data_IF_771228007239
#
_entry.id   IF_771228007239
#
_cell.length_a   1.000
_cell.length_b   1.000
_cell.length_c   1.000
_cell.angle_alpha   90.00
_cell.angle_beta   90.00
_cell.angle_gamma   90.00
#
_symmetry.space_group_name_H-M   'P 1'
#
loop_
_entity.id
_entity.type
_entity.pdbx_description
1 polymer ?
#
# COMPACT_ATOMS: atom_id res chain seq x y z
N UNK A 1 -1.19 -17.47 -8.85
CA UNK A 1 0.11 -17.95 -8.82
C UNK A 1 -0.03 -17.72 -6.94
N UNK A 2 -1.08 -19.09 -6.25
CA UNK A 2 -1.53 -18.51 -4.89
C UNK A 2 -0.95 -19.38 -4.06
N UNK A 3 -0.19 -20.49 -4.19
CA UNK A 3 0.38 -21.37 -3.42
C UNK A 3 1.97 -21.63 -2.73
N UNK A 4 2.42 -19.78 -2.61
CA UNK A 4 3.12 -19.84 -1.88
C UNK A 4 3.02 -19.77 -0.52
N UNK A 5 3.81 -20.59 0.52
CA UNK A 5 3.55 -20.10 2.10
C UNK A 5 3.90 -18.65 2.65
N UNK A 6 3.47 -18.08 3.08
CA UNK A 6 4.07 -16.41 3.72
C UNK A 6 4.97 -16.57 4.75
N UNK A 7 5.92 -16.21 5.11
CA UNK A 7 6.89 -16.28 6.76
C UNK A 7 7.45 -14.90 6.97
N UNK A 8 6.84 -14.30 8.25
CA UNK A 8 6.98 -13.07 8.18
C UNK A 8 7.91 -13.16 9.55
N UNK A 9 8.97 -12.57 9.95
CA UNK A 9 9.79 -12.65 10.71
C UNK A 9 9.90 -11.54 11.31
N UNK A 10 9.65 -10.98 12.54
CA UNK A 10 9.74 -9.57 13.43
C UNK A 10 10.25 -8.98 14.54
N UNK A 11 11.13 -8.65 14.93
CA UNK A 11 11.62 -8.12 16.35
C UNK A 11 12.66 -7.57 16.17
N UNK A 12 13.58 -7.49 17.31
CA UNK A 12 14.99 -6.50 16.90
C UNK A 12 16.39 -6.96 16.15
N UNK A 13 16.78 -6.52 15.08
CA UNK A 13 17.66 -7.01 14.82
C UNK A 13 18.85 -7.68 15.26
N UNK A 14 19.19 -8.67 14.89
CA UNK A 14 20.44 -9.75 15.30
C UNK A 14 21.16 -10.13 14.08
N UNK A 15 22.43 -10.65 14.73
CA UNK A 15 22.88 -11.40 13.47
C UNK A 15 22.65 -12.58 13.62
N UNK A 16 22.11 -13.20 12.31
CA UNK A 16 21.90 -14.45 12.28
C UNK A 16 20.30 -15.00 11.64
N UNK A 17 19.48 -13.97 11.81
CA UNK A 17 18.06 -14.39 11.49
C UNK A 17 17.75 -14.98 10.26
N UNK A 18 18.52 -13.84 8.80
CA UNK A 18 18.04 -15.12 7.96
C UNK A 18 18.76 -16.05 7.77
N UNK A 19 20.18 -16.36 8.34
CA UNK A 19 20.73 -17.67 7.76
C UNK A 19 20.34 -18.35 8.85
N UNK A 20 19.35 -18.56 10.11
CA UNK A 20 18.73 -20.08 10.73
C UNK A 20 17.43 -19.72 10.40
N UNK A 21 16.53 -18.91 9.60
CA UNK A 21 15.42 -18.98 9.33
C UNK A 21 15.63 -19.69 7.55
N UNK A 22 16.31 -19.52 6.80
CA UNK A 22 16.79 -20.17 5.66
C UNK A 22 17.05 -21.53 5.72
N UNK A 23 18.29 -21.91 6.92
CA UNK A 23 18.87 -22.76 7.22
C UNK A 23 17.72 -23.79 7.24
N UNK A 24 16.97 -23.36 8.76
CA UNK A 24 16.20 -24.11 8.88
C UNK A 24 14.92 -24.51 7.83
N UNK A 25 14.40 -23.67 6.67
CA UNK A 25 13.37 -24.13 5.76
C UNK A 25 14.33 -25.30 4.65
N UNK A 26 15.53 -24.73 4.15
CA UNK A 26 16.77 -26.03 3.83
C UNK A 26 16.74 -26.76 4.11
N UNK A 27 16.79 -26.99 5.47
CA UNK A 27 16.87 -28.74 5.89
C UNK A 27 15.56 -29.45 5.92
N UNK A 28 14.32 -28.81 5.22
CA UNK A 28 13.18 -29.06 5.65
C UNK A 28 12.86 -29.61 4.20
N UNK A 29 13.27 -29.03 3.10
CA UNK A 29 13.66 -29.19 1.79
C UNK A 29 12.54 -28.20 1.35
N UNK A 30 12.74 -26.93 1.65
CA UNK A 30 11.71 -26.27 1.20
C UNK A 30 12.16 -24.92 0.56
N UNK A 31 11.44 -24.48 -0.55
CA UNK A 31 12.35 -23.86 -2.03
C UNK A 31 11.84 -22.07 -1.38
N UNK A 32 12.86 -21.37 -1.34
CA UNK A 32 12.40 -20.00 -1.23
C UNK A 32 12.28 -18.93 -2.73
N UNK A 33 11.23 -18.42 -3.09
CA UNK A 33 11.42 -18.07 -3.84
C UNK A 33 11.09 -16.71 -4.26
N UNK A 34 10.63 -15.91 -2.92
CA UNK A 34 11.21 -14.66 -2.86
C UNK A 34 11.68 -14.36 -1.12
N UNK A 35 12.27 -13.27 -1.21
CA UNK A 35 12.81 -12.76 0.19
C UNK A 35 13.10 -11.00 0.42
N UNK A 36 12.67 -10.67 0.84
CA UNK A 36 12.82 -9.23 1.20
C UNK A 36 12.76 -8.96 2.70
N UNK A 37 13.45 -7.47 2.89
CA UNK A 37 13.81 -7.92 4.19
C UNK A 37 13.60 -6.25 4.55
N UNK A 38 13.43 -5.32 5.91
CA UNK A 38 13.78 -4.11 5.91
C UNK A 38 13.66 -3.99 7.89
N UNK A 39 14.48 -3.12 8.14
CA UNK A 39 14.70 -2.31 9.26
C UNK A 39 14.10 -0.79 9.56
N UNK A 40 13.18 -0.76 10.36
CA UNK A 40 13.09 0.98 11.02
C UNK A 40 12.50 0.75 12.73
N UNK A 41 13.25 1.68 12.99
CA UNK A 41 13.39 2.55 14.23
C UNK A 41 13.92 0.88 14.91
N UNK A 42 14.69 0.16 15.03
CA UNK A 42 15.18 -0.56 15.17
C UNK A 42 14.50 -2.13 15.40
N UNK A 43 13.68 -2.17 14.68
CA UNK A 43 12.56 -3.23 14.12
C UNK A 43 13.18 -3.88 13.30
N UNK A 44 13.46 -5.26 12.84
CA UNK A 44 14.30 -5.81 12.03
C UNK A 44 12.96 -6.55 11.35
N UNK A 45 12.19 -6.53 9.80
CA UNK A 45 10.91 -7.33 9.45
C UNK A 45 12.10 -8.10 8.36
N UNK A 46 11.90 -9.65 8.25
CA UNK A 46 11.93 -10.68 6.93
C UNK A 46 10.89 -10.97 6.33
N UNK A 47 10.32 -11.14 5.47
CA UNK A 47 9.22 -11.70 4.56
C UNK A 47 9.66 -13.05 3.87
N UNK A 48 9.34 -13.74 3.41
CA UNK A 48 10.12 -14.66 2.78
C UNK A 48 8.34 -15.39 2.23
N UNK A 49 8.37 -15.67 0.75
CA UNK A 49 7.64 -16.64 -0.12
C UNK A 49 8.12 -18.09 -0.21
N UNK A 50 8.04 -18.61 0.02
CA UNK A 50 8.47 -20.58 0.34
C UNK A 50 7.69 -21.27 -0.47
N UNK A 51 8.02 -21.82 -1.45
CA UNK A 51 7.55 -23.32 -2.05
C UNK A 51 7.41 -24.11 -0.64
N UNK A 52 6.46 -24.51 -0.34
CA UNK A 52 6.26 -26.02 0.67
C UNK A 52 5.45 -27.14 -0.05
N UNK A 53 4.83 -27.01 -0.95
CA UNK A 53 4.82 -28.64 -1.55
C UNK A 53 5.51 -29.84 -1.88
N UNK A 54 7.39 -29.73 -1.60
CA UNK A 54 7.63 -30.75 -1.35
C UNK A 54 8.66 -30.82 0.11
N UNK A 55 7.98 -29.99 0.81
CA UNK A 55 8.46 -29.96 1.98
C UNK A 55 8.38 -31.50 3.07
N UNK A 56 9.24 -31.62 3.83
CA UNK A 56 9.50 -33.32 4.39
C UNK A 56 8.87 -33.35 6.04
N UNK A 57 7.71 -32.47 6.23
CA UNK A 57 7.18 -32.31 7.58
C UNK A 57 5.68 -31.96 7.30
N UNK A 58 5.18 -31.92 7.76
CA UNK A 58 3.38 -31.60 8.04
C UNK A 58 3.93 -29.81 8.63
N UNK A 59 2.60 -28.98 8.34
CA UNK A 59 2.02 -27.42 8.32
C UNK A 59 2.43 -27.66 9.55
N UNK A 60 1.82 -28.05 10.72
CA UNK A 60 2.13 -27.93 12.33
C UNK A 60 3.16 -28.02 12.37
N UNK A 61 3.84 -29.23 11.68
CA UNK A 61 5.83 -28.82 12.86
C UNK A 61 6.54 -28.44 11.84
N UNK A 62 5.94 -27.26 10.62
CA UNK A 62 6.89 -26.79 10.22
C UNK A 62 6.53 -25.32 11.51
N UNK A 63 5.18 -24.98 11.23
CA UNK A 63 4.79 -23.87 12.48
C UNK A 63 5.55 -24.01 13.61
N UNK A 64 5.56 -25.04 14.40
CA UNK A 64 5.82 -25.42 15.66
C UNK A 64 7.50 -25.01 15.27
N UNK A 65 8.31 -25.58 14.81
CA UNK A 65 9.74 -25.29 14.42
C UNK A 65 9.76 -23.69 14.62
N UNK A 66 9.48 -23.19 13.57
CA UNK A 66 9.26 -21.93 12.90
C UNK A 66 9.33 -21.08 14.56
N UNK A 67 8.18 -21.30 15.44
CA UNK A 67 7.82 -20.57 16.63
C UNK A 67 9.36 -20.84 17.60
N UNK A 68 9.04 -21.93 17.91
CA UNK A 68 10.53 -22.32 18.75
C UNK A 68 11.77 -21.76 18.13
N UNK A 69 12.05 -21.76 16.63
CA UNK A 69 13.16 -20.42 16.30
C UNK A 69 12.99 -19.14 16.90
N UNK A 70 11.78 -18.85 16.46
CA UNK A 70 11.22 -17.29 16.78
C UNK A 70 11.86 -16.80 17.82
N UNK A 71 11.30 -18.08 19.58
CA UNK A 71 11.72 -17.77 21.04
C UNK A 71 13.00 -17.95 21.01
N UNK A 72 14.14 -18.99 20.71
CA UNK A 72 15.15 -18.81 20.78
C UNK A 72 15.99 -17.95 19.97
N UNK A 73 15.25 -17.10 18.74
CA UNK A 73 15.94 -15.92 18.64
C UNK A 73 15.28 -14.46 19.02
N UNK A 74 14.21 -14.65 19.77
CA UNK A 74 13.62 -13.58 20.45
C UNK A 74 13.58 -12.59 19.46
N UNK A 75 12.18 -12.91 18.18
CA UNK A 75 11.60 -12.55 17.34
C UNK A 75 10.62 -13.18 17.37
N UNK A 76 9.27 -12.85 16.84
CA UNK A 76 8.08 -13.50 16.53
C UNK A 76 8.00 -13.97 14.79
N UNK A 77 7.85 -15.44 14.76
CA UNK A 77 7.56 -15.85 13.62
C UNK A 77 5.93 -15.82 13.08
N UNK A 78 4.94 -15.45 11.83
CA UNK A 78 4.23 -15.95 11.58
C UNK A 78 4.56 -16.50 10.51
N UNK A 79 3.71 -17.64 10.18
CA UNK A 79 3.42 -18.56 8.76
C UNK A 79 2.18 -18.80 8.46
N UNK A 80 1.87 -18.70 7.51
CA UNK A 80 0.80 -18.21 6.35
C UNK A 80 0.65 -18.90 5.03
N UNK A 81 0.12 -20.46 5.20
CA UNK A 81 -0.65 -20.89 3.93
C UNK A 81 -0.89 -20.51 3.23
N UNK A 82 -0.92 -20.99 1.98
CA UNK A 82 -2.26 -20.91 1.05
C UNK A 82 -3.44 -21.30 1.38
N UNK A 83 -3.63 -22.39 1.99
CA UNK A 83 -5.04 -23.47 2.89
C UNK A 83 -5.32 -22.30 4.09
N UNK A 84 -4.84 -21.79 4.47
CA UNK A 84 -5.16 -20.48 5.77
C UNK A 84 -6.01 -19.35 5.25
N UNK A 85 -6.01 -19.22 3.96
CA UNK A 85 -6.95 -18.00 2.94
C UNK A 85 -8.35 -18.22 3.04
N UNK A 86 -8.69 -19.51 3.65
CA UNK A 86 -10.09 -19.77 2.72
C UNK A 86 -11.04 -18.61 3.52
N UNK A 87 -11.40 -17.94 4.30
CA UNK A 87 -12.04 -16.77 4.40
C UNK A 87 -11.55 -16.09 5.27
N UNK A 88 -11.83 -14.87 4.53
CA UNK A 88 -11.00 -13.43 4.87
C UNK A 88 -11.25 -12.73 5.45
N UNK A 89 -10.70 -13.05 7.12
CA UNK A 89 -11.07 -11.96 8.27
C UNK A 89 -10.70 -10.47 7.94
N UNK A 90 -11.34 -9.58 8.15
CA UNK A 90 -11.39 -7.97 8.19
C UNK A 90 -11.49 -7.55 9.67
N UNK A 91 -10.33 -6.88 10.03
CA UNK A 91 -10.31 -5.63 11.11
C UNK A 91 -10.70 -4.56 10.97
N UNK A 92 -11.34 -3.93 11.03
CA UNK A 92 -11.74 -2.51 11.06
C UNK A 92 -11.30 -1.45 11.61
N UNK A 93 -10.49 -0.61 11.52
CA UNK A 93 -10.26 0.22 12.79
C UNK A 93 -10.48 1.81 12.19
N UNK A 94 -10.89 2.65 13.32
CA UNK A 94 -11.56 3.70 13.22
C UNK A 94 -11.91 4.57 14.08
N UNK A 95 -11.87 5.96 14.21
CA UNK A 95 -12.16 7.32 15.16
C UNK A 95 -12.97 7.65 15.33
N UNK A 96 -13.63 8.47 14.72
CA UNK A 96 -15.12 9.23 14.68
C UNK A 96 -16.23 9.56 13.65
N UNK A 97 -15.41 9.54 12.40
CA UNK A 97 -16.04 9.44 11.08
C UNK A 97 -16.47 8.21 10.47
N UNK A 98 -17.92 8.34 10.04
CA UNK A 98 -18.78 6.92 10.32
C UNK A 98 -19.07 6.62 8.91
N UNK A 99 -18.79 7.46 7.83
CA UNK A 99 -18.93 7.08 6.42
C UNK A 99 -18.37 5.96 5.56
N UNK A 100 -17.17 5.87 6.34
CA UNK A 100 -16.64 4.62 5.74
C UNK A 100 -16.76 3.19 6.27
N UNK A 101 -16.99 3.41 7.62
CA UNK A 101 -17.62 2.20 8.10
C UNK A 101 -18.74 2.03 7.70
N UNK A 102 -19.89 2.89 7.93
CA UNK A 102 -21.35 2.64 7.47
C UNK A 102 -21.42 1.79 5.95
N UNK A 103 -20.43 2.26 5.05
CA UNK A 103 -20.22 1.76 3.66
C UNK A 103 -19.79 -0.08 3.72
N UNK A 104 -18.63 0.18 4.29
CA UNK A 104 -18.16 -1.02 4.67
C UNK A 104 -19.27 -2.05 5.07
N UNK A 105 -19.91 -1.77 6.77
CA UNK A 105 -21.15 -2.74 6.94
C UNK A 105 -22.29 -3.04 5.74
N UNK A 106 -22.73 -1.89 5.09
CA UNK A 106 -23.97 -2.13 4.13
C UNK A 106 -23.42 -2.90 3.04
N UNK A 107 -21.99 -2.56 2.52
CA UNK A 107 -21.89 -3.96 1.60
C UNK A 107 -21.18 -5.46 2.36
N UNK A 108 -21.03 -5.41 3.40
CA UNK A 108 -20.83 -6.75 3.71
C UNK A 108 -22.07 -7.29 4.34
N UNK A 109 -23.18 -6.60 4.68
CA UNK A 109 -24.54 -7.02 4.81
C UNK A 109 -25.23 -7.20 4.09
N UNK A 110 -24.95 -6.82 2.65
CA UNK A 110 -25.62 -7.24 1.22
C UNK A 110 -24.72 -8.39 0.84
N UNK A 111 -23.84 -8.96 1.41
CA UNK A 111 -22.73 -9.97 0.30
C UNK A 111 -22.30 -9.41 -0.26
N UNK A 112 -21.73 -8.17 -0.77
CA UNK A 112 -20.83 -7.52 -1.63
C UNK A 112 -19.53 -7.71 -1.69
N UNK A 113 -19.04 -8.36 -0.38
CA UNK A 113 -17.51 -9.01 0.39
C UNK A 113 -17.54 -10.10 0.54
N UNK A 114 -16.30 -10.78 -0.01
CA UNK A 114 -16.39 -12.14 0.04
C UNK A 114 -15.58 -12.46 1.19
N UNK A 115 -15.78 -11.51 2.66
CA UNK A 115 -15.03 -11.66 3.69
C UNK A 115 -15.90 -11.21 4.86
N UNK A 116 -15.33 -11.63 5.92
CA UNK A 116 -15.92 -11.19 7.28
C UNK A 116 -15.84 -10.13 8.32
N UNK A 117 -16.60 -9.25 8.38
CA UNK A 117 -16.25 -8.16 9.19
C UNK A 117 -16.02 -8.73 10.62
N UNK A 118 -14.88 -8.98 11.44
CA UNK A 118 -14.29 -9.74 12.81
C UNK A 118 -14.47 -9.18 13.60
N UNK A 119 -14.28 -7.83 13.71
CA UNK A 119 -13.92 -6.78 14.53
C UNK A 119 -13.80 -5.15 14.42
N UNK A 120 -14.50 -4.17 15.12
CA UNK A 120 -14.14 -3.32 14.85
C UNK A 120 -13.49 -2.70 16.34
N UNK A 121 -11.90 -2.10 15.93
CA UNK A 121 -11.07 -1.23 16.60
C UNK A 121 -10.92 0.23 16.79
N UNK A 122 -11.35 0.88 17.48
CA UNK A 122 -11.66 2.45 17.95
C UNK A 122 -10.34 2.82 18.78
N UNK A 123 -9.89 3.73 18.75
CA UNK A 123 -9.51 4.55 19.77
C UNK A 123 -10.21 5.55 20.28
N UNK A 124 -11.56 5.75 19.96
CA UNK A 124 -12.81 6.12 20.46
C UNK A 124 -14.09 5.74 21.06
N UNK A 125 -14.90 5.64 21.87
CA UNK A 125 -15.98 4.80 21.73
C UNK A 125 -17.15 5.39 20.50
N UNK A 126 -16.92 6.62 19.84
CA UNK A 126 -17.82 7.14 18.95
C UNK A 126 -18.56 6.36 18.14
N UNK A 127 -18.22 4.99 17.68
CA UNK A 127 -18.73 4.51 16.93
C UNK A 127 -19.19 2.92 17.28
N UNK A 128 -19.39 2.99 18.58
CA UNK A 128 -19.63 1.31 18.92
C UNK A 128 -20.90 1.33 18.41
N UNK A 129 -21.88 2.22 18.78
CA UNK A 129 -23.14 1.89 18.27
C UNK A 129 -23.46 1.40 17.16
N UNK A 130 -22.72 2.08 16.25
CA UNK A 130 -22.66 1.41 14.76
C UNK A 130 -22.30 -0.02 14.77
N UNK A 131 -21.17 -0.30 15.31
CA UNK A 131 -20.64 -1.62 15.30
C UNK A 131 -22.29 -2.57 15.91
N UNK A 132 -22.64 -2.44 17.20
CA UNK A 132 -23.13 -2.63 17.62
C UNK A 132 -24.31 -3.06 16.85
N UNK A 133 -24.59 -2.40 16.23
CA UNK A 133 -25.94 -2.28 14.83
C UNK A 133 -26.51 -3.75 14.01
N UNK A 134 -24.74 -3.61 13.92
CA UNK A 134 -24.46 -4.91 12.73
C UNK A 134 -24.10 -6.32 13.41
N UNK A 135 -23.89 -6.43 14.60
CA UNK A 135 -23.56 -7.49 15.65
C UNK A 135 -22.26 -7.83 15.59
N UNK A 136 -21.15 -6.75 15.45
CA UNK A 136 -19.95 -6.77 15.37
C UNK A 136 -19.00 -6.38 16.96
N UNK A 137 -17.97 -7.25 17.26
CA UNK A 137 -17.39 -6.73 17.92
C UNK A 137 -17.00 -5.44 18.16
N UNK A 138 -16.91 -4.62 18.92
CA UNK A 138 -16.40 -3.37 19.19
C UNK A 138 -15.47 -3.00 20.41
N UNK A 139 -14.27 -2.81 20.20
CA UNK A 139 -12.75 -2.92 21.46
C UNK A 139 -12.40 -0.67 21.39
N UNK A 140 -12.25 -0.38 22.17
CA UNK A 140 -11.33 0.85 22.64
C UNK A 140 -10.53 0.41 22.92
N UNK A 141 -9.25 0.60 22.07
CA UNK A 141 -7.76 0.95 22.26
C UNK A 141 -6.95 1.55 22.86
N UNK A 142 -8.08 3.32 22.70
CA UNK A 142 -7.49 4.31 22.96
C UNK A 142 -7.15 4.78 24.68
N UNK A 143 -7.00 5.87 24.84
CA UNK A 143 -6.57 5.99 26.29
C UNK A 143 -7.23 7.42 25.83
N UNK A 144 -7.42 8.60 27.14
CA UNK A 144 -8.37 9.47 27.39
C UNK A 144 -8.09 10.43 26.09
N UNK A 145 -6.98 10.64 25.66
CA UNK A 145 -6.23 11.80 24.24
C UNK A 145 -6.68 10.64 23.16
N UNK A 146 -7.05 9.53 23.52
CA UNK A 146 -7.31 8.49 22.02
C UNK A 146 -5.95 8.10 21.49
N UNK A 147 -4.89 7.85 22.15
CA UNK A 147 -3.72 7.85 21.94
C UNK A 147 -3.79 5.98 21.88
N UNK A 148 -3.74 5.35 21.28
CA UNK A 148 -3.95 3.74 20.87
C UNK A 148 -2.63 2.75 21.70
N UNK A 149 -3.06 1.80 22.93
CA UNK A 149 -2.53 0.66 22.71
C UNK A 149 -2.14 -0.14 21.78
N UNK A 150 -0.69 -0.16 21.16
CA UNK A 150 -0.56 -1.08 20.02
C UNK A 150 -0.56 -2.63 20.56
N UNK A 151 -0.38 -3.08 21.91
CA UNK A 151 0.22 -4.01 22.00
C UNK A 151 -1.47 -5.48 22.13
N UNK A 152 -2.25 -4.45 22.76
CA UNK A 152 -3.53 -4.39 23.02
C UNK A 152 -4.34 -4.67 21.15
N UNK A 153 -3.97 -3.62 20.49
CA UNK A 153 -4.45 -3.53 19.25
C UNK A 153 -3.75 -4.81 18.14
N UNK A 154 -2.32 -5.92 18.18
CA UNK A 154 -2.13 -6.34 17.98
C UNK A 154 -2.85 -8.01 18.84
N UNK A 155 -2.53 -8.00 19.99
CA UNK A 155 -3.02 -8.82 20.80
C UNK A 155 -4.70 -9.25 20.00
N UNK A 156 -5.65 -8.22 19.87
CA UNK A 156 -7.10 -7.65 19.23
C UNK A 156 -7.12 -8.58 17.55
N UNK A 157 -5.78 -8.09 16.92
CA UNK A 157 -5.61 -8.68 15.32
C UNK A 157 -5.59 -10.38 15.32
N UNK A 158 -4.89 -11.02 16.37
CA UNK A 158 -4.31 -11.90 16.42
C UNK A 158 -5.49 -12.61 17.08
N UNK A 159 -5.86 -12.55 17.82
CA UNK A 159 -7.65 -13.00 18.22
C UNK A 159 -8.26 -13.34 17.75
N UNK A 160 -9.02 -12.46 16.81
CA UNK A 160 -9.44 -12.33 15.43
C UNK A 160 -9.52 -12.45 14.19
N UNK A 161 -8.55 -13.40 13.56
CA UNK A 161 -7.09 -14.04 13.09
C UNK A 161 -7.23 -12.77 11.62
N UNK A 162 -6.93 -11.64 11.64
CA UNK A 162 -7.75 -10.59 10.93
C UNK A 162 -6.21 -10.79 9.64
N UNK A 163 -7.05 -10.79 8.59
CA UNK A 163 -6.20 -11.10 7.18
C UNK A 163 -6.19 -9.49 6.61
N UNK A 164 -7.29 -8.74 7.15
CA UNK A 164 -7.04 -7.66 6.26
C UNK A 164 -7.36 -6.21 6.93
N UNK A 165 -6.55 -5.11 7.57
CA UNK A 165 -6.67 -4.35 8.16
C UNK A 165 -7.10 -3.17 7.85
N UNK A 166 -8.63 -2.61 7.95
CA UNK A 166 -8.87 -1.44 7.11
C UNK A 166 -8.96 -0.37 7.88
N UNK A 167 -7.91 0.43 7.52
CA UNK A 167 -8.39 1.84 8.17
C UNK A 167 -9.52 2.75 7.70
N UNK A 168 -10.32 2.43 8.14
CA UNK A 168 -11.88 3.37 7.54
C UNK A 168 -11.46 4.80 8.73
N UNK A 169 -10.67 6.18 7.97
CA UNK A 169 -10.33 7.18 8.87
C UNK A 169 -10.30 6.98 10.17
N UNK A 170 -8.89 6.20 10.56
CA UNK A 170 -8.43 6.03 11.44
C UNK A 170 -7.22 7.49 11.43
N UNK A 171 -7.33 7.51 12.73
CA UNK A 171 -6.85 8.98 12.69
C UNK A 171 -5.21 9.22 13.58
N UNK A 172 -4.41 7.93 13.54
CA UNK A 172 -3.12 7.45 14.44
C UNK A 172 -2.53 7.08 13.33
N UNK A 173 -1.09 7.16 13.77
CA UNK A 173 -0.15 6.76 12.73
C UNK A 173 -0.03 5.23 13.39
N UNK A 174 0.63 4.32 12.87
CA UNK A 174 0.26 2.88 13.23
C UNK A 174 2.59 2.86 13.10
N UNK A 175 2.47 2.18 14.33
CA UNK A 175 4.20 2.00 14.59
C UNK A 175 4.81 0.94 13.44
N UNK A 176 5.86 1.01 13.13
CA UNK A 176 6.85 0.11 12.41
C UNK A 176 6.09 -1.71 12.63
N UNK A 177 5.81 -1.66 14.28
CA UNK A 177 5.61 -3.07 14.25
C UNK A 177 4.40 -3.46 14.12
N UNK A 178 3.00 -2.62 13.50
CA UNK A 178 2.15 -2.97 13.17
C UNK A 178 1.94 -3.14 11.81
N UNK A 179 2.55 -2.23 11.18
CA UNK A 179 3.02 -2.07 9.59
C UNK A 179 3.73 -3.16 8.91
N UNK A 180 4.61 -3.58 9.80
CA UNK A 180 5.16 -4.94 9.48
C UNK A 180 4.50 -6.64 9.71
N UNK A 181 4.11 -6.97 10.89
CA UNK A 181 2.80 -7.77 10.58
C UNK A 181 1.96 -8.10 9.76
N UNK A 182 1.64 -6.80 8.84
CA UNK A 182 0.28 -6.74 8.40
C UNK A 182 0.74 -5.67 7.09
N UNK A 183 1.98 -6.11 6.67
CA UNK A 183 2.36 -5.53 5.62
C UNK A 183 1.68 -6.37 4.11
N UNK A 184 1.54 -4.91 2.98
CA UNK A 184 0.31 -5.35 2.47
C UNK A 184 -0.88 -5.77 2.10
N UNK A 185 -1.70 -5.81 3.83
CA UNK A 185 -2.55 -6.16 4.44
C UNK A 185 -3.32 -5.19 4.90
N UNK A 186 -2.74 -4.01 5.02
CA UNK A 186 -3.19 -2.62 5.57
C UNK A 186 -3.61 -1.29 4.85
N UNK A 187 -5.29 -1.33 4.44
CA UNK A 187 -5.47 -0.48 3.52
C UNK A 187 -6.35 1.03 4.54
N UNK A 188 -5.59 1.64 3.77
CA UNK A 188 -5.73 3.35 4.42
C UNK A 188 -6.61 3.91 3.63
N UNK A 189 -7.30 5.08 3.76
CA UNK A 189 -8.42 5.79 2.83
C UNK A 189 -7.95 7.39 3.15
N UNK A 190 -7.09 8.15 2.46
CA UNK A 190 -6.89 9.24 2.61
C UNK A 190 -7.45 10.41 2.04
N UNK A 191 -8.11 11.75 2.33
CA UNK A 191 -8.49 12.17 2.12
C UNK A 191 -7.90 13.79 0.88
N UNK A 192 -7.24 12.84 0.38
CA UNK A 192 -6.26 14.01 -0.93
C UNK A 192 -5.92 13.00 -2.22
N UNK A 193 -5.64 13.21 -3.10
CA UNK A 193 -5.19 13.13 -4.50
C UNK A 193 -3.67 13.13 -4.13
N UNK A 194 -3.32 11.81 -2.95
CA UNK A 194 -1.74 11.42 -3.49
C UNK A 194 -0.84 11.55 -4.73
N UNK A 195 0.23 12.17 -4.27
CA UNK A 195 0.98 12.70 -3.26
C UNK A 195 0.42 14.07 -2.85
N UNK A 196 0.09 14.38 -3.33
CA UNK A 196 -1.19 16.15 -3.06
C UNK A 196 -1.06 15.94 -1.28
N UNK A 197 -0.65 16.76 -0.31
CA UNK A 197 -1.77 17.05 1.12
C UNK A 197 -0.79 15.61 1.48
N UNK A 198 0.12 15.33 1.94
CA UNK A 198 0.20 14.00 2.49
C UNK A 198 -0.10 14.46 4.05
N UNK A 199 -0.25 13.66 5.34
CA UNK A 199 -0.39 14.05 6.56
C UNK A 199 -1.67 14.51 6.71
N UNK A 200 -2.18 15.60 8.01
CA UNK A 200 -3.05 16.04 9.01
C UNK A 200 -3.98 16.66 7.85
N UNK A 201 -5.35 16.73 8.31
CA UNK A 201 -6.41 18.04 7.39
C UNK A 201 -5.88 18.41 5.92
N UNK A 202 -5.42 17.25 4.96
CA UNK A 202 -5.39 17.43 3.88
C UNK A 202 -6.50 18.43 3.06
N UNK A 203 -7.99 18.12 3.36
CA UNK A 203 -9.08 18.85 3.11
C UNK A 203 -8.94 20.08 3.08
N UNK A 204 -7.94 20.79 4.76
CA UNK A 204 -7.65 22.39 4.89
C UNK A 204 -6.79 22.60 4.14
N UNK A 205 -5.90 21.74 3.80
CA UNK A 205 -4.49 21.91 2.84
C UNK A 205 -5.26 22.43 1.60
N UNK A 206 -6.05 21.54 0.94
CA UNK A 206 -6.69 21.85 -0.71
C UNK A 206 -7.31 23.08 -0.37
N UNK A 207 -8.34 23.53 0.28
CA UNK A 207 -9.11 24.96 -0.03
C UNK A 207 -8.14 25.76 0.62
N UNK A 208 -6.71 25.91 1.65
CA UNK A 208 -5.64 27.18 1.38
C UNK A 208 -4.54 27.03 0.73
N UNK A 209 -5.08 26.31 -0.56
CA UNK A 209 -4.25 26.04 -1.45
C UNK A 209 -4.81 26.03 -2.77
N UNK A 210 -6.13 26.73 -2.71
CA UNK A 210 -7.06 26.81 -3.56
C UNK A 210 -7.03 26.05 -4.99
N UNK A 211 -7.11 24.88 -4.42
CA UNK A 211 -6.88 24.02 -5.82
C UNK A 211 -8.44 23.32 -6.25
N UNK A 212 -8.43 23.33 -7.63
CA UNK A 212 -9.76 23.33 -8.64
C UNK A 212 -9.86 21.98 -8.71
N UNK A 213 -9.31 20.55 -8.22
CA UNK A 213 -9.72 19.70 -8.15
C UNK A 213 -9.08 18.89 -6.67
N UNK A 214 -9.46 18.50 -6.42
CA UNK A 214 -9.31 17.77 -4.95
C UNK A 214 -9.42 15.96 -5.08
N UNK A 215 -9.45 15.64 -4.02
CA UNK A 215 -9.66 13.81 -4.01
C UNK A 215 -9.48 12.89 -2.73
N UNK A 216 -9.37 11.78 -3.23
CA UNK A 216 -9.08 11.14 -2.44
C UNK A 216 -8.35 9.64 -2.80
N UNK A 217 -7.37 9.35 -1.84
CA UNK A 217 -6.22 7.37 -2.16
C UNK A 217 -7.56 6.46 -1.15
N UNK A 218 -7.10 5.60 -2.08
CA UNK A 218 -6.98 4.44 -0.92
C UNK A 218 -5.73 3.43 -1.42
N UNK A 219 -4.67 3.27 -0.57
CA UNK A 219 -3.75 2.42 -0.51
C UNK A 219 -3.23 1.80 0.63
N UNK A 220 -2.29 0.93 0.47
CA UNK A 220 -1.39 0.04 0.94
C UNK A 220 -0.82 1.19 2.14
N UNK A 221 -0.71 0.79 3.59
CA UNK A 221 -0.22 1.12 4.64
C UNK A 221 1.57 1.01 4.63
N UNK A 222 2.24 2.06 4.79
CA UNK A 222 3.74 1.29 4.98
C UNK A 222 4.54 2.02 5.97
N UNK A 223 5.49 1.87 6.33
CA UNK A 223 6.00 2.99 7.69
C UNK A 223 6.34 4.49 7.14
N UNK A 224 5.94 4.67 5.93
CA UNK A 224 6.56 6.44 5.03
C UNK A 224 4.95 6.48 5.00
N UNK A 225 4.34 7.58 6.29
CA UNK A 225 3.26 8.57 6.06
C UNK A 225 2.37 8.43 5.05
N UNK A 226 1.50 7.98 4.42
CA UNK A 226 0.85 8.22 3.29
C UNK A 226 1.98 8.27 2.07
N UNK A 227 2.57 7.32 2.37
CA UNK A 227 3.43 7.19 0.84
C UNK A 227 3.45 5.28 0.59
N UNK A 228 2.58 4.64 0.49
CA UNK A 228 2.28 3.17 0.40
C UNK A 228 1.81 3.18 -0.78
N UNK A 229 1.48 2.20 -1.64
CA UNK A 229 1.17 2.08 -3.01
C UNK A 229 -0.29 1.78 -3.01
N UNK A 230 -0.63 2.73 -4.18
CA UNK A 230 -1.61 3.59 -4.19
C UNK A 230 -2.94 2.35 -4.97
N UNK A 231 -3.90 2.34 -4.15
CA UNK A 231 -4.89 1.18 -5.32
C UNK A 231 -5.49 1.56 -5.62
N UNK A 232 -6.48 2.61 -5.76
CA UNK A 232 -7.34 3.50 -6.58
C UNK A 232 -7.69 5.05 -5.89
N UNK A 233 -8.32 5.85 -6.60
CA UNK A 233 -8.16 7.05 -6.77
C UNK A 233 -9.25 7.74 -6.91
N UNK A 234 -9.86 8.45 -6.40
CA UNK A 234 -11.53 9.62 -6.82
C UNK A 234 -10.82 11.12 -6.69
N UNK A 235 -11.92 11.39 -8.02
CA UNK A 235 -11.14 13.14 -7.78
C UNK A 235 -12.40 13.43 -7.91
N UNK A 236 -12.69 14.79 -7.71
CA UNK A 236 -13.50 15.75 -7.81
C UNK A 236 -13.50 17.36 -8.34
N UNK A 237 -14.50 18.04 -8.24
CA UNK A 237 -14.29 19.78 -8.96
C UNK A 237 -14.24 19.75 -7.52
N UNK A 238 -13.56 21.35 -7.22
CA UNK A 238 -13.52 22.12 -5.89
C UNK A 238 -14.41 23.34 -6.15
N UNK A 239 -15.32 23.38 -5.94
CA UNK A 239 -16.01 25.24 -6.46
C UNK A 239 -15.49 26.43 -5.92
N UNK A 240 -15.23 27.66 -6.44
CA UNK A 240 -14.01 28.62 -6.20
C UNK A 240 -14.58 29.22 -4.63
N UNK A 241 -15.70 29.28 -4.38
CA UNK A 241 -15.59 29.68 -2.91
C UNK A 241 -16.34 28.68 -1.53
N UNK A 242 -15.98 27.43 -1.86
CA UNK A 242 -16.34 26.04 -1.10
C UNK A 242 -15.84 26.72 0.30
N UNK A 243 -16.80 26.35 1.06
CA UNK A 243 -16.53 26.04 2.52
C UNK A 243 -15.40 24.92 2.93
N UNK A 244 -15.14 24.47 3.85
CA UNK A 244 -14.57 22.89 4.21
C UNK A 244 -15.32 22.06 4.32
N UNK A 245 -16.49 22.23 5.18
CA UNK A 245 -17.83 21.57 5.23
C UNK A 245 -18.24 21.09 3.74
N UNK A 246 -18.49 21.83 3.01
CA UNK A 246 -18.85 21.53 1.10
C UNK A 246 -17.77 20.62 0.69
N UNK A 247 -15.89 20.64 1.10
CA UNK A 247 -15.35 20.02 0.38
C UNK A 247 -15.25 19.24 0.80
N UNK A 248 -15.48 18.64 2.46
CA UNK A 248 -15.82 17.45 3.37
C UNK A 248 -16.93 16.50 2.15
N UNK A 249 -18.04 17.49 2.71
CA UNK A 249 -19.49 16.89 2.25
C UNK A 249 -19.11 16.15 0.39
N UNK A 250 -18.55 16.36 -0.12
CA UNK A 250 -18.10 16.16 -1.45
C UNK A 250 -17.25 15.26 -1.67
N UNK A 251 -16.36 14.86 -0.59
CA UNK A 251 -15.38 13.92 -0.46
C UNK A 251 -15.31 12.83 0.14
N UNK A 252 -16.27 12.98 1.35
CA UNK A 252 -16.64 11.77 2.36
C UNK A 252 -17.39 10.85 1.74
N UNK A 253 -17.84 10.80 0.44
CA UNK A 253 -18.83 9.84 -0.52
C UNK A 253 -17.54 9.16 -1.16
N UNK A 254 -16.96 9.69 -1.62
CA UNK A 254 -15.59 9.20 -2.58
C UNK A 254 -14.77 8.39 -1.65
N UNK A 255 -14.29 9.14 -0.50
CA UNK A 255 -13.25 8.33 0.78
C UNK A 255 -14.03 6.62 0.71
N UNK A 256 -15.57 6.72 1.06
CA UNK A 256 -16.33 4.77 1.78
C UNK A 256 -15.97 4.86 -0.08
N UNK A 257 -16.51 5.08 -1.34
CA UNK A 257 -16.54 4.16 -2.34
C UNK A 257 -15.00 3.91 -2.87
N UNK A 258 -13.89 4.56 -2.69
CA UNK A 258 -12.26 4.46 -2.86
C UNK A 258 -12.35 3.18 -1.97
N UNK A 259 -12.03 3.25 -0.74
CA UNK A 259 -11.77 2.09 0.60
C UNK A 259 -12.52 1.05 -0.31
N UNK A 260 -14.29 0.96 -0.44
CA UNK A 260 -14.84 -0.19 -0.81
C UNK A 260 -14.23 -1.23 -1.84
N UNK A 261 -13.79 -0.35 -2.81
CA UNK A 261 -13.27 -0.65 -4.23
C UNK A 261 -11.99 -1.20 -3.67
N UNK A 262 -11.03 -0.91 -3.08
CA UNK A 262 -9.52 -1.12 -2.59
C UNK A 262 -9.89 -2.63 -1.76
N UNK A 263 -10.82 -2.64 -0.70
CA UNK A 263 -11.13 -3.88 -0.57
C UNK A 263 -11.23 -4.84 -1.35
N UNK A 264 -12.08 -4.97 -1.95
CA UNK A 264 -12.69 -5.75 -3.14
C UNK A 264 -11.45 -5.78 -3.84
N UNK A 265 -10.63 -5.11 -4.67
CA UNK A 265 -9.76 -5.79 -5.09
C UNK A 265 -8.35 -6.67 -4.55
N UNK A 266 -8.67 -6.04 -3.58
CA UNK A 266 -7.29 -6.96 -2.10
C UNK A 266 -8.42 -8.68 -2.27
N UNK A 267 -9.51 -8.73 -1.90
CA UNK A 267 -9.81 -10.06 -1.37
C UNK A 267 -10.53 -10.41 -2.58
N UNK A 268 -10.22 -10.16 -4.25
CA UNK A 268 -10.55 -10.68 -5.47
C UNK A 268 -8.99 -11.21 -5.54
N UNK A 269 -7.87 -11.31 -5.00
CA UNK A 269 -6.62 -11.00 -5.08
C UNK A 269 -6.43 -10.46 -6.31
N UNK A 270 -7.23 -8.95 -7.05
CA UNK A 270 -7.15 -8.71 -8.23
C UNK A 270 -5.66 -7.81 -8.49
N UNK A 271 -5.26 -7.41 -7.40
CA UNK A 271 -4.34 -6.44 -7.16
C UNK A 271 -2.90 -6.94 -6.80
N UNK A 272 -1.67 -6.69 -7.39
CA UNK A 272 -0.09 -6.96 -6.77
C UNK A 272 0.44 -6.09 -6.28
N UNK A 273 1.46 -5.77 -5.33
CA UNK A 273 2.37 -5.11 -5.24
C UNK A 273 3.45 -4.85 -5.75
N UNK A 274 4.44 -4.38 -6.17
CA UNK A 274 6.15 -4.30 -6.99
C UNK A 274 6.45 -3.43 -6.44
N UNK A 275 8.08 -3.08 -6.06
CA UNK A 275 8.38 -2.10 -6.26
C UNK A 275 7.97 -0.66 -5.58
N UNK A 276 6.84 -0.70 -4.88
CA UNK A 276 6.25 0.27 -4.17
C UNK A 276 4.78 0.92 -4.95
N UNK A 277 4.73 -0.03 -6.06
CA UNK A 277 3.20 0.15 -6.86
C UNK A 277 2.52 -0.66 -6.75
N UNK A 278 1.26 -0.58 -7.29
CA UNK A 278 0.28 -1.67 -7.96
C UNK A 278 0.11 -2.49 -8.82
N UNK A 279 -0.19 -3.25 -9.21
CA UNK A 279 -0.70 -4.18 -10.85
C UNK A 279 -1.39 -4.73 -10.77
N UNK A 280 -2.75 -4.76 -11.46
CA UNK A 280 -3.84 -5.81 -11.78
C UNK A 280 -3.14 -7.09 -11.91
N UNK A 281 -3.49 -7.87 -11.16
CA UNK A 281 -2.77 -9.48 -11.65
C UNK A 281 -3.49 -9.97 -12.91
N UNK A 282 -2.36 -10.89 -13.78
CA UNK A 282 -3.24 -11.66 -15.25
C UNK A 282 -4.60 -12.11 -14.66
N UNK A 283 -5.64 -12.25 -15.21
CA UNK A 283 -6.48 -12.64 -14.93
C UNK A 283 -7.86 -11.57 -14.20
N UNK A 284 -7.58 -10.79 -13.66
CA UNK A 284 -8.55 -9.64 -13.29
C UNK A 284 -8.57 -8.93 -14.47
N UNK A 285 -9.77 -8.19 -14.83
CA UNK A 285 -10.42 -7.12 -15.78
C UNK A 285 -10.76 -6.24 -15.20
N UNK A 286 -9.91 -4.94 -15.71
CA UNK A 286 -9.67 -3.48 -15.54
C UNK A 286 -11.06 -3.29 -15.70
N UNK A 287 -11.97 -3.38 -16.32
CA UNK A 287 -13.42 -3.21 -16.38
C UNK A 287 -14.39 -3.36 -15.16
N UNK A 288 -13.94 -4.41 -14.14
CA UNK A 288 -14.78 -4.72 -13.05
C UNK A 288 -14.29 -3.64 -12.31
N UNK A 289 -13.31 -2.73 -12.42
CA UNK A 289 -12.89 -2.34 -11.00
C UNK A 289 -12.54 -0.82 -11.70
N UNK A 290 -12.61 0.30 -10.37
CA UNK A 290 -12.62 2.16 -10.90
C UNK A 290 -10.94 1.92 -10.49
N UNK A 291 -10.24 2.01 -11.22
CA UNK A 291 -8.68 2.18 -10.22
C UNK A 291 -8.66 4.19 -10.22
N UNK A 292 -8.61 4.89 -11.41
CA UNK A 292 -9.00 6.15 -11.29
C UNK A 292 -10.20 6.98 -12.02
N UNK A 293 -10.10 7.53 -12.90
CA UNK A 293 -11.47 8.14 -13.48
C UNK A 293 -12.46 7.29 -13.89
N UNK A 294 -13.61 7.64 -13.51
CA UNK A 294 -14.79 7.30 -14.42
C UNK A 294 -14.47 6.75 -16.36
N UNK A 295 -15.14 5.85 -16.26
CA UNK A 295 -15.41 6.28 -17.98
C UNK A 295 -15.72 7.15 -18.71
N UNK A 296 -17.16 7.99 -18.28
CA UNK A 296 -17.70 9.06 -18.81
C UNK A 296 -16.31 10.13 -18.40
N UNK A 297 -15.74 10.40 -17.43
CA UNK A 297 -14.52 11.04 -17.29
C UNK A 297 -13.12 10.79 -18.44
N UNK A 298 -12.81 9.89 -18.33
CA UNK A 298 -11.78 8.89 -19.59
C UNK A 298 -11.97 9.22 -21.02
N UNK A 299 -13.64 8.94 -21.36
CA UNK A 299 -14.21 9.61 -22.79
C UNK A 299 -13.75 11.02 -22.86
N UNK A 300 -14.10 11.44 -21.84
CA UNK A 300 -14.01 13.30 -22.36
C UNK A 300 -12.69 13.83 -22.80
N UNK A 301 -11.44 12.87 -22.23
CA UNK A 301 -10.56 13.33 -22.21
C UNK A 301 -9.94 12.87 -23.47
N UNK A 302 -9.27 13.18 -24.70
CA UNK A 302 -8.37 12.76 -25.59
C UNK A 302 -7.40 11.45 -25.38
N UNK A 303 -7.61 10.76 -25.98
CA UNK A 303 -6.92 9.43 -25.75
C UNK A 303 -5.70 9.44 -26.80
N UNK A 304 -5.29 10.46 -27.54
CA UNK A 304 -4.18 10.43 -28.48
C UNK A 304 -3.60 12.31 -28.57
N UNK A 305 -1.74 12.23 -28.62
CA UNK A 305 -1.55 13.28 -28.85
C UNK A 305 -2.37 14.15 -30.01
N UNK A 306 -2.67 15.30 -30.44
CA UNK A 306 -3.35 16.15 -31.31
C UNK A 306 -2.44 16.37 -32.11
N UNK A 307 -0.93 16.65 -31.56
CA UNK A 307 -0.43 17.26 -32.38
C UNK A 307 -0.36 16.68 -34.37
N UNK A 308 0.46 16.93 -35.37
CA UNK A 308 0.33 16.50 -36.64
C UNK A 308 1.20 15.39 -36.77
N UNK A 309 2.51 15.07 -36.35
CA UNK A 309 3.51 14.21 -36.11
C UNK A 309 2.70 12.09 -36.63
N UNK A 310 1.55 12.14 -35.67
CA UNK A 310 1.53 11.21 -36.32
C UNK A 310 0.97 10.64 -37.30
N UNK A 311 0.30 12.13 -38.24
CA UNK A 311 -0.36 12.08 -39.73
C UNK A 311 1.21 12.46 -40.70
N UNK A 312 2.05 12.75 -40.41
CA UNK A 312 3.01 13.61 -40.88
C UNK A 312 3.96 12.20 -41.39
N UNK A 313 4.28 11.43 -40.30
CA UNK A 313 5.04 10.02 -40.21
C UNK A 313 3.80 8.75 -40.99
N UNK A 314 2.63 8.83 -40.87
CA UNK A 314 2.03 7.97 -41.86
C UNK A 314 1.67 9.02 -43.58
N UNK A 315 1.81 10.03 -43.39
CA UNK A 315 2.14 11.02 -45.41
C UNK A 315 3.85 10.12 -45.81
N UNK A 316 4.84 10.39 -44.41
CA UNK A 316 6.08 10.18 -45.16
C UNK A 316 6.41 8.55 -45.79
N UNK A 317 5.29 7.67 -45.05
CA UNK A 317 5.67 5.83 -45.48
C UNK A 317 5.08 6.01 -46.21
N UNK A 318 3.94 6.75 -47.30
CA UNK A 318 3.01 6.99 -48.13
C UNK A 318 3.71 6.90 -49.33
N UNK A 319 5.32 7.45 -49.53
CA UNK A 319 6.69 7.27 -50.65
C UNK A 319 6.97 6.72 -51.02
N UNK A 320 7.20 5.09 -50.66
CA UNK A 320 8.12 4.40 -50.93
C UNK A 320 7.47 3.28 -51.45
N UNK A 321 7.34 3.03 -52.45
CA UNK A 321 6.38 1.38 -52.50
C UNK A 321 8.12 0.60 -53.60
N UNK A 322 8.52 -0.53 -52.95
CA UNK A 322 9.24 -1.12 -52.95
C UNK A 322 10.28 -2.31 -52.53
N UNK A 323 9.91 -2.84 -51.23
CA UNK A 323 10.92 -3.82 -50.94
C UNK A 323 10.08 -4.21 -49.33
N UNK A 324 9.76 -5.45 -49.27
CA UNK A 324 10.11 -6.11 -48.37
C UNK A 324 11.38 -6.41 -47.69
N UNK A 325 11.21 -5.91 -46.14
CA UNK A 325 12.13 -6.32 -45.30
C UNK A 325 11.22 -6.43 -43.90
N UNK A 326 12.07 -8.07 -43.25
CA UNK A 326 11.63 -8.57 -42.11
C UNK A 326 11.79 -7.55 -40.79
N UNK A 327 10.61 -8.21 -40.29
CA UNK A 327 9.94 -7.06 -38.98
C UNK A 327 11.60 -7.71 -37.63
N UNK A 328 12.31 -7.21 -37.42
CA UNK A 328 13.58 -7.22 -36.56
C UNK A 328 14.34 -6.58 -36.06
N UNK A 329 14.23 -4.85 -34.95
CA UNK A 329 15.11 -4.65 -34.16
C UNK A 329 14.88 -3.71 -33.37
N UNK A 330 15.37 -4.47 -32.35
CA UNK A 330 15.10 -3.40 -30.71
C UNK A 330 15.36 -1.55 -30.98
N UNK A 331 14.19 -0.99 -30.11
CA UNK A 331 14.02 0.21 -29.53
C UNK A 331 15.28 0.44 -28.86
N UNK A 332 15.82 -0.37 -28.30
CA UNK A 332 16.79 -0.39 -26.94
C UNK A 332 18.21 0.79 -27.35
N UNK A 333 18.21 0.91 -28.56
CA UNK A 333 19.83 1.82 -28.59
C UNK A 333 19.28 3.40 -29.18
N UNK A 334 18.10 3.81 -28.80
CA UNK A 334 17.42 5.16 -28.83
C UNK A 334 17.74 5.90 -27.68
N UNK A 335 17.32 5.09 -26.62
CA UNK A 335 17.33 5.21 -25.06
C UNK A 335 19.01 5.50 -24.19
N UNK A 336 19.33 4.80 -25.22
CA UNK A 336 21.04 4.73 -24.15
C UNK A 336 21.37 5.92 -24.86
N UNK A 337 21.16 6.18 -25.68
CA UNK A 337 22.10 7.71 -26.49
C UNK A 337 22.23 8.86 -25.59
N UNK A 338 20.63 9.06 -25.52
CA UNK A 338 19.72 10.28 -24.80
C UNK A 338 20.10 10.39 -23.03
N UNK A 339 20.74 9.24 -22.41
CA UNK A 339 21.09 9.21 -21.04
C UNK A 339 22.61 9.17 -21.10
N UNK A 340 23.67 9.00 -21.64
CA UNK A 340 24.75 9.50 -22.10
C UNK A 340 25.08 10.81 -22.28
N UNK A 341 24.49 11.43 -22.97
CA UNK A 341 24.47 13.06 -23.19
C UNK A 341 23.90 14.27 -21.87
N UNK A 342 23.81 13.81 -21.10
CA UNK A 342 22.85 14.39 -19.62
C UNK A 342 24.17 14.05 -18.16
N UNK A 343 25.09 13.03 -18.61
CA UNK A 343 26.30 13.05 -17.54
C UNK A 343 27.75 13.77 -17.83
N UNK A 344 27.12 14.37 -18.97
CA UNK A 344 28.86 15.03 -19.33
C UNK A 344 29.29 16.67 -18.77
N UNK A 345 28.18 16.80 -18.08
CA UNK A 345 28.47 18.76 -17.73
C UNK A 345 28.57 18.68 -16.25
N UNK A 346 29.97 18.23 -15.88
CA UNK A 346 30.72 18.75 -14.65
C UNK A 346 31.49 20.50 -14.77
N UNK A 347 31.35 21.26 -14.08
CA UNK A 347 32.63 22.50 -13.78
C UNK A 347 33.81 21.83 -13.33
N UNK A 348 34.84 22.07 -13.85
CA UNK A 348 35.80 22.64 -13.71
C UNK A 348 36.32 23.21 -12.53
N UNK A 349 36.90 23.17 -11.45
CA UNK A 349 37.71 24.10 -10.54
C UNK A 349 38.68 25.01 -11.51
N UNK A 350 38.55 26.27 -10.80
CA UNK A 350 39.82 27.01 -10.36
C UNK A 350 39.96 27.80 -9.09
N UNK A 351 41.63 27.75 -8.80
CA UNK A 351 42.36 28.22 -8.04
C UNK A 351 42.70 29.12 -8.21
N UNK A 352 42.43 30.56 -7.94
CA UNK A 352 43.47 31.00 -7.08
C UNK A 352 43.05 32.45 -6.57
N UNK A 353 43.71 32.41 -5.33
CA UNK A 353 44.27 34.15 -4.95
C UNK A 353 43.22 34.62 -3.88
N UNK A 354 43.25 34.88 -2.86
CA UNK A 354 43.86 35.45 -1.27
C UNK A 354 43.76 35.86 -0.44
N UNK A 355 44.39 35.74 1.02
CA UNK A 355 44.50 36.74 2.01
C UNK A 355 44.02 36.32 3.19
N UNK A 356 45.17 36.32 4.14
CA UNK A 356 45.19 35.57 5.41
C UNK A 356 44.67 36.97 6.74
N UNK A 357 43.84 36.53 7.76
CA UNK A 357 44.33 36.92 8.68
C UNK A 357 43.10 36.43 9.97
N UNK A 358 43.44 36.14 11.62
CA UNK A 358 43.13 35.34 12.35
C UNK A 358 42.00 35.48 13.12
N UNK A 359 41.35 34.19 13.34
CA UNK A 359 40.14 34.30 14.30
C UNK A 359 41.27 34.61 16.24
N UNK A 360 40.72 34.96 17.17
CA UNK A 360 40.76 34.73 18.44
C UNK A 360 40.04 33.49 19.11
N UNK A 361 41.17 32.89 19.67
CA UNK A 361 40.42 31.51 20.69
C UNK A 361 38.99 31.90 21.62
N UNK A 362 38.67 31.13 21.44
CA UNK A 362 37.79 30.26 22.75
C UNK A 362 37.76 31.14 24.31
N UNK A 363 37.39 31.54 24.64
CA UNK A 363 36.65 31.10 26.41
C UNK A 363 35.46 31.03 26.83
#
# INVERSE_FOLDING_TARGET
>A
MTDLTEITVIGGDKTGLIANVTTLLFERGINVEDLDQAVRDGIFRMTLHADTSEMVCTEETLRDALHDLGDDLGVDVQVRFPSDRDTQQIAVLATKESHCLEALFEAWANGDLDADISVVIGNRDHLRPLAERYDVPFYNVGDEKGSPDEDELLDLLDEYDADLVVLARYMRILSPNVVFRYEDRIINIHPSLLPAFPGAAAYRQAKEEGVRIAGVTAHYVTTDLDQGPIITQRAFDVPDDASLEEIKSLGQPLEADALLEAVQLHLDDAVSVHRGRTSLRPGADDADYQLGMTDEATAANPDRPIDGLADALQADVGVADGGTVDDGASTDEEEQREAEAADSDTPESNEDEAEAAPNPSDD
#
